data_IF_238303563428
#
_entry.id   IF_238303563428
#
_cell.length_a   1.000
_cell.length_b   1.000
_cell.length_c   1.000
_cell.angle_alpha   90.00
_cell.angle_beta   90.00
_cell.angle_gamma   90.00
#
_symmetry.space_group_name_H-M   'P 1'
#
loop_
_entity.id
_entity.type
_entity.pdbx_description
1 polymer ?
#
# COMPACT_ATOMS: atom_id res chain seq x y z
N UNK A 1 -3.61 -32.14 -0.49
CA UNK A 1 -4.00 -32.03 0.95
C UNK A 1 -3.94 -30.72 2.25
N UNK A 2 -3.29 -29.70 2.15
CA UNK A 2 -3.48 -28.73 2.74
C UNK A 2 -4.57 -27.87 2.37
N UNK A 3 -5.45 -27.60 1.34
CA UNK A 3 -6.90 -27.00 1.60
C UNK A 3 -7.75 -27.64 1.83
N UNK A 4 -7.77 -29.29 1.92
CA UNK A 4 -8.74 -30.24 2.60
C UNK A 4 -8.66 -30.11 4.35
N UNK A 5 -7.37 -29.85 4.86
CA UNK A 5 -6.35 -29.73 6.05
C UNK A 5 -7.47 -28.51 6.54
N UNK A 6 -7.61 -27.43 5.76
CA UNK A 6 -7.83 -25.86 6.20
C UNK A 6 -9.40 -26.09 6.05
N UNK A 7 -9.91 -26.31 5.13
CA UNK A 7 -11.57 -26.77 4.84
C UNK A 7 -11.78 -27.58 6.34
N UNK A 8 -11.35 -28.61 6.90
CA UNK A 8 -11.38 -29.33 8.08
C UNK A 8 -11.60 -28.55 9.32
N UNK A 9 -10.57 -27.83 9.61
CA UNK A 9 -10.48 -26.50 10.50
C UNK A 9 -11.37 -25.61 10.38
N UNK A 10 -11.83 -25.40 9.27
CA UNK A 10 -13.29 -23.81 8.90
C UNK A 10 -14.12 -24.59 9.15
N UNK A 11 -14.18 -26.03 8.98
CA UNK A 11 -15.52 -26.52 10.16
C UNK A 11 -15.76 -26.11 11.07
N UNK A 12 -14.58 -26.51 11.90
CA UNK A 12 -14.69 -26.40 13.67
C UNK A 12 -15.17 -24.82 13.51
N UNK A 13 -14.48 -23.98 13.07
CA UNK A 13 -15.14 -22.55 13.20
C UNK A 13 -16.62 -21.93 13.26
N UNK A 14 -16.95 -23.38 12.62
CA UNK A 14 -18.73 -22.90 12.51
C UNK A 14 -19.36 -23.12 13.81
N UNK A 15 -18.93 -24.49 14.67
CA UNK A 15 -19.21 -24.75 15.81
C UNK A 15 -19.46 -23.23 16.74
N UNK A 16 -18.59 -22.35 16.56
CA UNK A 16 -17.91 -21.23 17.26
C UNK A 16 -19.00 -19.85 16.86
N UNK A 17 -19.48 -20.04 15.35
CA UNK A 17 -20.00 -18.93 14.67
C UNK A 17 -21.37 -19.10 15.07
N UNK A 18 -22.19 -20.35 14.74
CA UNK A 18 -23.62 -20.60 15.60
C UNK A 18 -23.45 -20.28 16.96
N UNK A 19 -22.58 -20.75 18.05
CA UNK A 19 -22.88 -19.95 19.32
C UNK A 19 -22.53 -18.73 19.55
N UNK A 20 -21.86 -18.05 18.84
CA UNK A 20 -22.01 -16.84 19.10
C UNK A 20 -22.92 -15.89 18.79
N UNK A 21 -23.82 -16.27 17.14
CA UNK A 21 -25.13 -15.38 16.69
C UNK A 21 -25.71 -15.93 17.56
N UNK A 22 -26.19 -17.17 18.07
CA UNK A 22 -27.04 -17.41 19.16
C UNK A 22 -27.03 -16.97 20.58
N UNK A 23 -25.89 -16.60 21.25
CA UNK A 23 -25.43 -15.52 22.55
C UNK A 23 -25.71 -14.17 22.17
N UNK A 24 -25.45 -13.47 20.65
CA UNK A 24 -25.64 -12.41 20.31
C UNK A 24 -27.60 -11.75 20.16
N UNK A 25 -28.06 -12.49 19.73
CA UNK A 25 -29.50 -13.21 19.82
C UNK A 25 -30.19 -12.90 20.87
N UNK A 26 -29.61 -13.63 22.18
CA UNK A 26 -29.74 -13.80 23.63
C UNK A 26 -30.13 -12.37 24.32
N UNK A 27 -28.50 -11.60 24.25
CA UNK A 27 -27.87 -10.93 24.32
C UNK A 27 -28.66 -9.32 24.45
N UNK A 28 -29.24 -9.82 22.71
CA UNK A 28 -30.06 -8.30 21.77
C UNK A 28 -31.54 -8.34 22.90
N UNK A 29 -32.02 -9.40 22.87
CA UNK A 29 -33.28 -9.36 23.65
C UNK A 29 -33.32 -8.72 25.14
N UNK A 30 -32.68 -9.60 25.73
CA UNK A 30 -31.89 -9.26 27.37
C UNK A 30 -31.86 -7.45 27.34
N UNK A 31 -30.89 -7.22 26.26
CA UNK A 31 -30.70 -5.54 26.23
C UNK A 31 -32.12 -4.82 26.12
N UNK A 32 -33.23 -5.09 24.96
CA UNK A 32 -34.23 -4.66 25.14
C UNK A 32 -35.28 -5.02 26.29
N UNK A 33 -34.92 -5.71 27.30
CA UNK A 33 -35.66 -6.06 28.62
C UNK A 33 -35.12 -4.83 29.67
N UNK A 34 -34.17 -4.32 29.23
CA UNK A 34 -33.05 -3.88 30.75
C UNK A 34 -32.37 -4.58 31.22
N UNK A 35 -32.51 -5.77 31.09
CA UNK A 35 -31.59 -6.58 32.39
C UNK A 35 -30.68 -6.00 32.48
N UNK A 36 -29.98 -6.33 34.11
CA UNK A 36 -29.00 -5.89 34.73
C UNK A 36 -28.19 -7.25 34.72
N UNK A 37 -26.26 -7.25 34.73
CA UNK A 37 -25.81 -8.29 34.37
C UNK A 37 -26.33 -9.60 35.56
N UNK A 38 -26.43 -9.84 36.63
CA UNK A 38 -27.08 -11.01 37.13
C UNK A 38 -28.22 -11.32 36.58
N UNK A 39 -28.86 -10.28 36.66
CA UNK A 39 -30.31 -11.15 35.61
C UNK A 39 -30.11 -11.43 34.21
N UNK A 40 -28.71 -10.99 33.53
CA UNK A 40 -28.34 -11.89 32.18
C UNK A 40 -28.27 -12.85 32.47
N UNK A 41 -26.86 -13.42 33.38
CA UNK A 41 -26.42 -14.28 34.14
C UNK A 41 -26.99 -15.43 34.34
N UNK A 42 -28.51 -15.46 35.49
CA UNK A 42 -29.11 -16.14 35.63
C UNK A 42 -30.82 -16.50 34.66
N UNK A 43 -30.57 -16.08 33.45
CA UNK A 43 -31.56 -15.74 32.41
C UNK A 43 -31.54 -17.29 31.83
N UNK A 44 -32.61 -17.71 31.95
CA UNK A 44 -32.49 -19.84 31.42
C UNK A 44 -32.42 -19.97 30.22
N UNK A 45 -32.99 -19.19 29.27
CA UNK A 45 -33.16 -19.49 27.94
C UNK A 45 -31.02 -19.33 27.40
N UNK A 46 -30.32 -18.13 28.28
CA UNK A 46 -28.84 -17.68 28.21
C UNK A 46 -28.16 -19.25 28.05
N UNK A 47 -28.39 -19.42 29.85
CA UNK A 47 -27.94 -20.48 30.27
C UNK A 47 -27.98 -22.13 29.21
N UNK A 48 -29.24 -22.25 28.68
CA UNK A 48 -29.03 -23.32 27.97
C UNK A 48 -28.70 -23.33 26.29
N UNK A 49 -28.32 -21.92 25.48
CA UNK A 49 -27.94 -22.13 24.78
C UNK A 49 -25.95 -22.19 25.28
N UNK A 50 -25.64 -21.49 26.50
CA UNK A 50 -24.37 -21.73 26.71
C UNK A 50 -24.18 -22.93 26.95
N UNK A 51 -24.66 -23.78 27.77
CA UNK A 51 -24.39 -25.22 28.18
C UNK A 51 -24.42 -25.96 27.11
N UNK A 52 -25.66 -25.90 25.61
CA UNK A 52 -25.36 -26.79 24.97
C UNK A 52 -24.24 -26.50 24.04
N UNK A 53 -23.59 -25.60 23.66
CA UNK A 53 -22.44 -25.29 23.21
C UNK A 53 -21.32 -25.20 24.01
N UNK A 54 -21.33 -25.73 25.40
CA UNK A 54 -19.97 -26.46 26.14
C UNK A 54 -19.88 -28.28 26.10
N UNK A 55 -21.27 -28.70 25.88
CA UNK A 55 -21.44 -30.08 25.82
C UNK A 55 -21.10 -30.46 24.35
N UNK A 56 -21.30 -29.59 23.13
CA UNK A 56 -20.71 -29.46 21.62
C UNK A 56 -19.21 -29.13 21.90
N UNK A 57 -18.65 -28.51 22.10
CA UNK A 57 -17.39 -27.57 22.23
C UNK A 57 -16.48 -28.80 23.08
N UNK A 58 -17.10 -29.37 24.09
CA UNK A 58 -16.16 -30.29 24.62
C UNK A 58 -16.09 -31.47 24.15
N UNK A 59 -16.98 -32.24 23.08
CA UNK A 59 -17.25 -33.12 22.93
C UNK A 59 -16.19 -33.39 21.85
N UNK A 60 -16.03 -32.42 20.90
CA UNK A 60 -15.23 -31.85 19.71
C UNK A 60 -14.08 -31.87 20.31
N UNK A 61 -13.45 -31.04 21.28
CA UNK A 61 -12.39 -30.84 22.30
C UNK A 61 -11.65 -32.41 22.49
N UNK A 62 -12.45 -33.17 23.02
CA UNK A 62 -12.31 -34.50 23.57
C UNK A 62 -11.72 -35.39 22.57
N UNK A 63 -12.56 -35.09 21.28
CA UNK A 63 -12.54 -35.78 19.91
C UNK A 63 -11.38 -35.52 19.52
N UNK A 64 -10.13 -34.79 19.72
CA UNK A 64 -9.35 -34.09 19.11
C UNK A 64 -9.13 -32.92 18.15
N UNK A 65 -10.42 -32.55 18.38
CA UNK A 65 -10.75 -31.38 17.31
C UNK A 65 -10.34 -29.61 18.13
N UNK A 66 -9.93 -28.83 17.44
CA UNK A 66 -9.37 -27.33 17.79
C UNK A 66 -7.93 -27.54 18.26
N UNK A 67 -7.42 -28.15 17.55
CA UNK A 67 -6.05 -27.95 17.51
C UNK A 67 -5.11 -26.96 16.90
N UNK A 68 -5.74 -25.94 16.56
CA UNK A 68 -5.07 -24.63 15.99
C UNK A 68 -5.53 -23.63 16.50
N UNK A 69 -5.98 -24.16 17.85
CA UNK A 69 -6.58 -22.23 18.55
C UNK A 69 -5.78 -22.43 19.86
N UNK A 70 -4.87 -21.16 20.05
CA UNK A 70 -4.15 -20.80 20.89
C UNK A 70 -4.64 -21.36 22.64
N UNK A 71 -3.61 -21.95 23.27
CA UNK A 71 -3.63 -22.19 24.26
C UNK A 71 -4.33 -21.58 25.25
N UNK A 72 -4.41 -20.15 25.40
CA UNK A 72 -4.83 -18.91 25.98
C UNK A 72 -6.25 -19.12 25.38
N UNK A 73 -6.48 -19.24 24.32
CA UNK A 73 -7.83 -19.13 23.56
C UNK A 73 -8.70 -20.19 23.88
N UNK A 74 -8.47 -21.43 23.76
CA UNK A 74 -9.08 -22.57 24.35
C UNK A 74 -9.18 -22.22 26.07
N UNK A 75 -8.39 -21.81 26.78
CA UNK A 75 -8.81 -22.12 28.35
C UNK A 75 -9.87 -20.42 28.58
N UNK A 76 -9.59 -19.48 27.83
CA UNK A 76 -10.43 -18.16 28.16
C UNK A 76 -11.64 -18.65 27.82
N UNK A 77 -12.22 -19.50 26.68
CA UNK A 77 -13.56 -19.72 26.30
C UNK A 77 -14.06 -20.83 27.43
N UNK A 78 -13.05 -21.86 27.71
CA UNK A 78 -13.97 -22.93 29.06
C UNK A 78 -14.24 -22.15 30.29
N UNK A 79 -13.26 -21.06 30.54
CA UNK A 79 -13.63 -20.31 31.84
C UNK A 79 -14.61 -19.17 31.55
N UNK A 80 -14.35 -18.62 30.74
CA UNK A 80 -15.47 -17.67 30.02
C UNK A 80 -17.14 -18.11 30.10
N UNK A 81 -17.30 -19.28 29.33
CA UNK A 81 -18.08 -19.76 29.29
C UNK A 81 -19.28 -20.68 30.84
N UNK A 82 -18.17 -20.62 31.62
CA UNK A 82 -18.33 -21.07 33.22
C UNK A 82 -19.22 -20.16 33.45
N UNK A 83 -18.21 -18.72 33.76
CA UNK A 83 -18.56 -17.75 34.45
C UNK A 83 -19.97 -17.11 33.46
N UNK A 84 -20.06 -17.18 32.15
CA UNK A 84 -21.42 -16.58 31.91
C UNK A 84 -22.76 -18.06 31.78
N UNK A 85 -22.60 -19.06 31.90
CA UNK A 85 -23.67 -19.60 32.70
C UNK A 85 -23.83 -19.73 34.13
N UNK A 86 -22.91 -18.75 34.97
CA UNK A 86 -23.05 -18.16 36.42
C UNK A 86 -22.97 -19.62 37.35
N UNK A 87 -21.60 -20.57 36.52
CA UNK A 87 -21.09 -21.49 37.01
C UNK A 87 -20.07 -21.41 38.36
N UNK A 88 -19.74 -19.91 38.09
CA UNK A 88 -18.48 -19.62 38.79
C UNK A 88 -18.69 -18.47 39.13
N UNK A 89 -18.01 -17.82 40.85
CA UNK A 89 -18.53 -16.85 41.61
C UNK A 89 -17.94 -15.38 40.63
N UNK A 90 -18.95 -14.24 40.58
CA UNK A 90 -18.40 -13.43 39.32
C UNK A 90 -17.36 -12.62 40.22
N UNK A 91 -17.18 -12.54 41.40
CA UNK A 91 -16.39 -11.98 42.21
C UNK A 91 -14.65 -12.25 41.87
N UNK A 92 -14.05 -13.91 41.38
CA UNK A 92 -12.95 -14.23 41.10
C UNK A 92 -13.04 -13.60 39.61
N UNK A 93 -13.85 -13.32 38.74
CA UNK A 93 -13.80 -12.90 37.59
C UNK A 93 -12.81 -12.06 37.06
N UNK A 94 -12.50 -10.79 37.84
CA UNK A 94 -11.38 -9.77 38.08
C UNK A 94 -10.28 -10.69 38.00
N UNK A 95 -10.00 -11.25 38.74
CA UNK A 95 -8.92 -11.58 39.33
C UNK A 95 -8.09 -12.48 38.10
N UNK A 96 -8.67 -13.50 37.59
CA UNK A 96 -8.76 -14.21 36.29
C UNK A 96 -8.16 -13.45 35.10
N UNK A 97 -9.37 -12.39 35.04
CA UNK A 97 -9.06 -11.29 33.60
C UNK A 97 -8.84 -10.37 34.18
N UNK A 98 -7.57 -9.67 33.74
CA UNK A 98 -6.86 -8.04 34.19
C UNK A 98 -8.01 -7.36 32.87
N UNK A 99 -8.75 -6.60 33.09
CA UNK A 99 -9.17 -5.72 32.35
C UNK A 99 -8.90 -4.31 33.00
N UNK A 100 -8.11 -3.51 32.44
CA UNK A 100 -7.81 -2.04 32.25
C UNK A 100 -8.37 -0.99 32.71
N UNK A 101 -9.66 -1.13 32.16
CA UNK A 101 -10.91 -0.30 32.51
C UNK A 101 -12.50 -1.04 32.49
N UNK A 102 -13.32 0.17 33.14
CA UNK A 102 -14.58 -0.51 33.48
C UNK A 102 -15.26 -1.69 32.77
N UNK A 103 -15.88 -2.45 34.15
CA UNK A 103 -16.69 -4.15 33.59
C UNK A 103 -16.56 -4.08 32.22
N UNK A 104 -15.82 -5.23 32.13
CA UNK A 104 -15.96 -6.17 30.88
C UNK A 104 -16.90 -7.19 31.39
N UNK A 105 -18.18 -7.56 31.10
CA UNK A 105 -19.54 -8.28 31.33
C UNK A 105 -18.13 -9.68 31.30
N UNK A 106 -18.01 -10.93 32.13
CA UNK A 106 -18.05 -12.29 30.89
C UNK A 106 -18.42 -12.59 30.18
N UNK A 107 -20.07 -12.22 29.40
CA UNK A 107 -20.81 -12.02 28.56
C UNK A 107 -19.85 -11.53 27.25
N UNK A 108 -19.30 -10.20 27.69
CA UNK A 108 -18.63 -9.56 26.45
C UNK A 108 -17.24 -9.49 26.40
N UNK A 109 -16.58 -10.26 27.21
CA UNK A 109 -15.75 -11.02 27.14
C UNK A 109 -15.61 -12.37 26.14
N UNK A 110 -16.52 -12.94 26.26
CA UNK A 110 -16.92 -14.49 25.74
C UNK A 110 -17.05 -14.05 24.50
N UNK A 111 -17.86 -13.06 23.80
CA UNK A 111 -18.05 -12.76 22.17
C UNK A 111 -16.84 -12.07 21.68
N UNK A 112 -15.99 -11.96 22.80
CA UNK A 112 -14.65 -11.09 21.96
C UNK A 112 -14.09 -12.33 22.10
N UNK A 113 -13.64 -13.20 22.61
CA UNK A 113 -12.74 -14.41 22.64
C UNK A 113 -13.28 -15.37 21.48
N UNK A 114 -14.52 -15.85 21.73
CA UNK A 114 -15.39 -16.25 20.37
C UNK A 114 -14.92 -15.86 19.10
N UNK A 115 -15.02 -14.37 18.95
CA UNK A 115 -14.36 -13.93 17.51
C UNK A 115 -13.12 -14.58 17.36
N UNK A 116 -11.97 -13.86 18.04
CA UNK A 116 -10.40 -14.71 18.31
C UNK A 116 -10.84 -16.08 18.21
N UNK A 117 -11.47 -16.62 18.29
CA UNK A 117 -11.27 -18.35 18.30
C UNK A 117 -11.83 -18.48 16.44
N UNK A 118 -13.12 -17.50 16.32
CA UNK A 118 -13.01 -18.06 14.77
C UNK A 118 -12.45 -17.13 13.96
N UNK A 119 -11.34 -16.28 13.81
CA UNK A 119 -10.51 -15.67 13.32
C UNK A 119 -9.30 -16.32 13.33
N UNK A 120 -8.86 -17.34 14.37
CA UNK A 120 -7.56 -18.32 14.34
C UNK A 120 -8.50 -19.27 13.52
N UNK A 121 -9.56 -19.91 13.59
CA UNK A 121 -10.01 -21.28 12.64
C UNK A 121 -9.87 -20.87 11.73
N UNK A 122 -10.29 -19.79 10.77
CA UNK A 122 -11.16 -18.97 9.38
C UNK A 122 -8.98 -18.97 8.44
N UNK A 123 -8.96 -18.33 9.71
CA UNK A 123 -7.25 -18.05 8.92
C UNK A 123 -6.28 -18.93 8.27
N UNK A 124 -6.47 -19.70 8.12
CA UNK A 124 -5.86 -20.99 7.29
C UNK A 124 -6.79 -21.49 5.73
N UNK A 125 -7.83 -20.97 6.17
CA UNK A 125 -8.83 -21.42 4.69
C UNK A 125 -8.25 -20.29 4.05
N UNK A 126 -8.50 -19.07 4.58
CA UNK A 126 -8.59 -17.30 4.41
C UNK A 126 -6.99 -17.17 3.60
N UNK A 127 -5.94 -17.20 4.01
CA UNK A 127 -4.50 -17.52 3.60
C UNK A 127 -4.77 -18.39 2.19
N UNK A 128 -5.30 -19.51 2.35
CA UNK A 128 -5.61 -20.26 1.11
C UNK A 128 -6.33 -19.86 0.11
N UNK A 129 -7.23 -19.04 0.28
CA UNK A 129 -7.62 -18.36 -0.63
C UNK A 129 -7.72 -16.87 -1.14
N UNK A 130 -6.42 -16.30 -0.37
CA UNK A 130 -6.00 -15.09 -0.50
C UNK A 130 -5.15 -15.77 -1.49
N UNK A 131 -3.77 -16.51 -1.57
CA UNK A 131 -2.91 -16.93 -2.32
C UNK A 131 -3.58 -18.00 -3.09
N UNK A 132 -5.17 -18.02 -3.29
CA UNK A 132 -6.00 -18.99 -4.68
C UNK A 132 -5.90 -17.64 -5.46
N UNK A 133 -6.50 -16.55 -5.07
CA UNK A 133 -6.84 -15.10 -5.66
C UNK A 133 -5.45 -14.75 -5.69
N UNK A 134 -3.91 -14.70 -5.67
CA UNK A 134 -3.34 -14.41 -6.00
C UNK A 134 -2.62 -14.71 -7.14
N UNK A 135 -2.83 -16.73 -7.10
CA UNK A 135 -2.46 -17.17 -8.26
C UNK A 135 -4.04 -17.44 -9.50
N UNK A 136 -4.60 -17.24 -9.51
CA UNK A 136 -5.76 -17.51 -10.52
C UNK A 136 -5.93 -15.83 -11.02
N UNK A 137 -5.53 -14.93 -10.18
CA UNK A 137 -5.54 -13.67 -11.14
C UNK A 137 -3.85 -13.43 -11.82
N UNK A 138 -2.65 -14.05 -10.95
CA UNK A 138 -1.34 -14.02 -11.27
C UNK A 138 -1.21 -14.73 -12.70
N UNK A 139 -1.76 -16.12 -12.96
CA UNK A 139 -1.25 -16.77 -14.32
C UNK A 139 -2.27 -15.75 -15.66
N UNK A 140 -2.68 -15.03 -15.47
CA UNK A 140 -3.60 -14.64 -16.55
C UNK A 140 -3.12 -12.91 -16.62
N UNK A 141 -1.90 -12.35 -16.28
CA UNK A 141 -1.07 -11.40 -16.59
C UNK A 141 0.01 -11.87 -17.16
N UNK A 142 0.07 -12.01 -18.39
CA UNK A 142 1.29 -11.52 -19.38
C UNK A 142 1.51 -10.39 -18.73
N UNK A 143 2.69 -10.27 -18.20
CA UNK A 143 3.12 -8.89 -17.79
C UNK A 143 3.26 -7.76 -19.15
N UNK A 144 2.20 -7.23 -18.89
CA UNK A 144 2.06 -6.21 -20.59
C UNK A 144 3.50 -5.73 -20.62
N UNK A 145 4.00 -6.02 -21.60
CA UNK A 145 5.55 -6.23 -22.39
C UNK A 145 5.50 -4.44 -22.22
N UNK A 146 6.73 -4.70 -21.10
CA UNK A 146 7.02 -3.08 -21.07
C UNK A 146 7.58 -1.92 -22.62
N UNK A 147 6.72 -1.59 -23.04
CA UNK A 147 6.69 -0.90 -24.10
C UNK A 147 6.79 0.57 -24.40
N UNK A 148 7.17 0.90 -25.66
CA UNK A 148 7.30 2.68 -25.73
C UNK A 148 8.35 3.01 -25.47
N UNK A 149 8.63 4.10 -26.06
CA UNK A 149 10.03 5.25 -26.65
C UNK A 149 10.64 5.12 -25.61
N UNK A 150 10.71 4.93 -24.28
CA UNK A 150 12.11 4.90 -23.26
C UNK A 150 12.25 3.26 -23.17
N UNK A 151 11.35 2.57 -22.74
CA UNK A 151 11.69 1.33 -23.05
C UNK A 151 12.45 0.69 -23.76
N UNK A 152 12.05 0.65 -24.93
CA UNK A 152 12.54 0.60 -26.46
C UNK A 152 14.40 0.64 -26.18
N UNK A 153 14.68 2.37 -25.91
CA UNK A 153 15.47 2.75 -25.54
C UNK A 153 16.53 2.02 -24.76
N UNK A 154 16.05 1.82 -23.57
CA UNK A 154 16.67 1.46 -22.92
C UNK A 154 17.20 -0.39 -22.92
N UNK A 155 16.62 -1.41 -23.84
CA UNK A 155 16.48 -2.33 -24.86
C UNK A 155 17.86 -2.05 -25.46
N UNK A 156 17.99 -1.28 -26.43
CA UNK A 156 19.40 -0.58 -26.96
C UNK A 156 20.58 -0.15 -26.30
N UNK A 157 20.76 -0.11 -25.02
CA UNK A 157 21.20 0.63 -23.92
C UNK A 157 21.82 -0.75 -23.30
N UNK A 158 20.78 -1.52 -23.13
CA UNK A 158 21.20 -2.98 -22.43
C UNK A 158 21.11 -2.75 -21.13
N UNK A 159 20.22 -2.04 -21.07
CA UNK A 159 19.70 -1.67 -19.28
C UNK A 159 18.58 -2.53 -18.86
N UNK A 160 18.40 -2.91 -18.15
CA UNK A 160 17.39 -3.86 -17.84
C UNK A 160 16.35 -3.17 -16.71
N UNK A 161 14.98 -3.14 -17.14
CA UNK A 161 14.01 -2.47 -16.70
C UNK A 161 13.81 -3.09 -15.22
N UNK A 162 14.39 -4.00 -15.01
CA UNK A 162 14.58 -4.82 -13.47
C UNK A 162 15.73 -3.96 -13.11
N UNK A 163 16.53 -3.59 -13.20
CA UNK A 163 17.41 -2.69 -12.58
C UNK A 163 16.85 -1.30 -11.97
N UNK A 164 15.80 -1.06 -12.64
CA UNK A 164 14.64 0.28 -11.82
C UNK A 164 13.72 -0.69 -10.10
N UNK A 165 13.87 0.64 -9.52
CA UNK A 165 12.52 0.00 -8.53
C UNK A 165 11.17 -0.68 -9.19
N UNK A 166 10.07 -1.27 -8.55
CA UNK A 166 8.70 -1.63 -9.41
C UNK A 166 8.07 0.01 -9.87
N UNK A 167 8.36 0.92 -8.47
CA UNK A 167 7.53 2.45 -8.86
C UNK A 167 7.92 2.94 -10.04
N UNK A 168 9.01 2.76 -10.25
CA UNK A 168 9.88 3.79 -11.31
C UNK A 168 9.58 2.88 -12.98
N UNK A 169 9.93 1.57 -12.73
CA UNK A 169 9.11 0.87 -14.04
C UNK A 169 7.55 0.89 -13.80
N UNK A 170 7.06 1.71 -13.55
CA UNK A 170 5.28 2.10 -13.53
C UNK A 170 5.46 3.52 -13.55
N UNK A 171 6.05 4.30 -13.04
CA UNK A 171 5.95 5.47 -13.44
C UNK A 171 6.62 5.65 -14.99
N UNK A 172 7.75 5.40 -15.73
CA UNK A 172 8.47 5.30 -16.68
C UNK A 172 7.24 4.68 -17.73
N UNK A 173 6.64 3.62 -17.24
CA UNK A 173 5.21 3.19 -18.35
C UNK A 173 4.06 4.13 -18.46
N UNK A 174 3.87 4.88 -17.29
CA UNK A 174 2.82 5.60 -17.59
C UNK A 174 3.07 6.72 -18.09
N UNK A 175 3.97 7.58 -17.79
CA UNK A 175 4.50 9.07 -18.42
C UNK A 175 4.57 8.43 -19.74
N UNK A 176 4.64 7.52 -20.68
CA UNK A 176 5.24 7.22 -22.56
C UNK A 176 4.35 7.75 -23.33
N UNK A 177 3.08 8.01 -22.96
CA UNK A 177 2.13 9.21 -23.78
C UNK A 177 2.26 10.65 -24.04
N UNK A 178 3.19 10.81 -22.91
CA UNK A 178 3.67 12.07 -22.58
C UNK A 178 5.17 12.65 -23.61
N UNK A 179 5.21 11.10 -23.52
CA UNK A 179 7.22 11.43 -24.56
C UNK A 179 6.78 11.30 -26.27
N UNK A 180 7.01 12.35 -26.86
CA UNK A 180 7.00 12.17 -28.27
C UNK A 180 8.28 11.82 -29.12
N UNK A 181 8.89 11.76 -28.74
CA UNK A 181 10.66 11.31 -28.30
C UNK A 181 10.95 11.78 -27.48
N UNK A 182 12.52 10.51 -27.83
CA UNK A 182 13.88 10.84 -26.51
C UNK A 182 15.04 11.11 -28.61
N UNK A 183 15.60 12.70 -27.80
CA UNK A 183 16.88 13.27 -28.61
C UNK A 183 18.06 12.77 -28.41
N UNK A 184 18.38 12.50 -27.06
CA UNK A 184 19.44 12.02 -26.93
C UNK A 184 19.90 11.56 -24.93
N UNK A 185 20.50 10.87 -24.62
CA UNK A 185 21.32 10.28 -23.68
C UNK A 185 22.27 10.64 -22.87
N UNK A 186 22.24 10.68 -21.38
CA UNK A 186 23.43 10.48 -20.78
C UNK A 186 23.76 9.52 -19.94
N UNK A 187 24.46 8.48 -19.69
CA UNK A 187 24.44 7.44 -18.27
C UNK A 187 25.49 7.80 -17.82
N UNK A 188 25.49 8.46 -16.16
CA UNK A 188 26.18 8.20 -15.68
C UNK A 188 26.56 7.60 -14.35
N UNK A 189 27.66 7.45 -13.59
CA UNK A 189 28.37 6.58 -12.67
C UNK A 189 28.08 7.17 -11.53
N UNK A 190 27.40 6.72 -10.29
CA UNK A 190 27.72 7.46 -9.13
C UNK A 190 28.60 6.75 -8.18
N UNK A 191 29.80 7.42 -7.14
CA UNK A 191 30.59 7.16 -6.29
C UNK A 191 30.40 7.47 -5.29
N UNK A 192 31.29 7.11 -4.58
CA UNK A 192 31.32 7.42 -2.97
C UNK A 192 30.12 7.37 -1.79
N UNK A 193 28.95 6.54 -2.58
CA UNK A 193 27.85 6.38 -1.56
C UNK A 193 28.29 6.03 -0.19
N UNK A 194 27.58 6.33 1.09
CA UNK A 194 27.84 5.78 2.02
C UNK A 194 27.32 4.23 2.25
N UNK A 195 27.21 3.82 3.45
CA UNK A 195 27.41 1.87 3.47
C UNK A 195 25.73 1.72 3.29
N UNK A 196 24.61 2.76 3.50
CA UNK A 196 23.23 2.41 2.98
C UNK A 196 23.09 3.14 1.41
N UNK A 197 23.88 3.51 0.74
CA UNK A 197 23.48 3.69 -0.80
C UNK A 197 23.15 4.79 -0.73
N UNK A 198 22.94 5.71 0.36
CA UNK A 198 23.01 7.40 0.15
C UNK A 198 24.16 8.46 0.21
N UNK A 199 23.91 9.36 -0.60
CA UNK A 199 25.23 10.50 -1.42
C UNK A 199 25.72 11.03 -0.15
N UNK A 200 27.17 10.89 -0.03
CA UNK A 200 27.55 11.45 1.22
C UNK A 200 28.25 12.82 0.52
N UNK A 201 29.39 13.61 1.25
CA UNK A 201 29.69 15.08 1.14
C UNK A 201 30.51 14.79 0.26
N UNK A 202 31.79 13.47 0.11
CA UNK A 202 32.21 12.85 -0.80
C UNK A 202 31.77 12.14 -2.10
N UNK A 203 30.37 11.82 -2.27
CA UNK A 203 29.61 11.91 -3.51
C UNK A 203 30.04 12.19 -4.86
N UNK A 204 30.41 10.99 -5.80
CA UNK A 204 30.97 11.70 -6.89
C UNK A 204 30.08 11.10 -7.88
N UNK A 205 29.90 11.62 -9.12
CA UNK A 205 29.13 11.39 -10.63
C UNK A 205 30.46 12.04 -11.90
N UNK A 206 30.48 10.32 -12.43
CA UNK A 206 31.52 10.41 -14.18
C UNK A 206 30.22 9.98 -15.25
N UNK A 207 30.55 10.59 -16.28
CA UNK A 207 30.15 10.53 -17.45
C UNK A 207 30.45 9.06 -17.79
N UNK A 208 29.63 7.88 -18.21
CA UNK A 208 30.07 6.85 -18.56
C UNK A 208 29.94 6.86 -20.25
N UNK A 209 28.26 7.45 -20.65
CA UNK A 209 28.14 7.33 -21.94
C UNK A 209 27.60 8.45 -22.24
N UNK A 210 27.53 8.82 -23.35
CA UNK A 210 26.48 10.46 -24.24
C UNK A 210 25.97 9.62 -25.54
N UNK A 211 24.66 9.88 -26.18
CA UNK A 211 24.14 9.28 -26.95
C UNK A 211 23.22 10.58 -27.45
N UNK A 212 23.04 10.76 -29.13
CA UNK A 212 22.11 11.95 -29.44
C UNK A 212 22.89 13.02 -29.31
N UNK A 213 21.66 14.22 -29.03
CA UNK A 213 21.94 15.47 -28.95
C UNK A 213 23.14 15.48 -28.01
N UNK A 214 23.07 15.00 -26.89
CA UNK A 214 24.24 14.94 -25.88
C UNK A 214 25.24 14.98 -25.84
N UNK A 215 25.58 13.96 -27.38
CA UNK A 215 27.24 14.37 -27.89
C UNK A 215 27.98 15.41 -27.54
N UNK A 216 27.36 16.11 -28.01
CA UNK A 216 27.82 17.71 -28.04
C UNK A 216 27.55 18.98 -26.62
N UNK A 217 26.84 18.04 -26.23
CA UNK A 217 26.32 19.22 -24.75
C UNK A 217 27.43 19.09 -24.14
N UNK A 218 27.94 20.30 -23.58
CA UNK A 218 28.63 20.36 -22.25
C UNK A 218 28.00 19.88 -21.40
N UNK A 219 28.88 19.25 -20.36
CA UNK A 219 27.89 18.69 -19.32
C UNK A 219 28.76 19.20 -18.14
N UNK A 220 28.36 19.73 -16.77
CA UNK A 220 29.21 19.57 -15.48
C UNK A 220 30.11 19.17 -14.61
N UNK A 221 29.76 17.51 -15.47
CA UNK A 221 30.44 16.29 -14.96
C UNK A 221 31.96 16.30 -15.25
N UNK A 222 31.36 16.86 -17.04
CA UNK A 222 33.20 17.34 -17.02
C UNK A 222 33.98 18.08 -16.24
N UNK A 223 33.47 19.12 -15.90
CA UNK A 223 34.58 19.86 -15.13
C UNK A 223 34.37 19.77 -13.70
N UNK A 224 33.68 19.52 -13.02
CA UNK A 224 33.22 18.81 -11.64
C UNK A 224 32.43 17.90 -11.20
N UNK A 225 33.40 16.66 -10.66
CA UNK A 225 32.31 15.14 -10.41
C UNK A 225 32.09 14.80 -9.00
N UNK A 226 31.60 16.01 -8.15
CA UNK A 226 30.64 16.66 -7.02
C UNK A 226 29.70 16.17 -7.80
N UNK A 227 28.61 15.25 -6.88
CA UNK A 227 27.60 14.58 -7.01
C UNK A 227 26.23 15.77 -6.18
N UNK A 228 25.89 16.79 -6.98
CA UNK A 228 24.65 17.86 -6.00
C UNK A 228 23.84 18.23 -6.89
N UNK A 229 22.63 18.98 -6.04
CA UNK A 229 21.48 19.34 -6.37
C UNK A 229 20.72 18.15 -7.24
N UNK A 230 19.70 18.22 -7.90
CA UNK A 230 18.49 17.37 -8.48
C UNK A 230 19.53 15.58 -8.96
N UNK A 231 20.03 15.53 -9.56
CA UNK A 231 21.22 14.71 -9.78
C UNK A 231 21.20 13.86 -8.26
N UNK A 232 21.74 14.45 -6.91
CA UNK A 232 21.92 14.26 -5.61
C UNK A 232 20.54 13.93 -5.09
N UNK A 233 19.53 14.56 -5.37
CA UNK A 233 18.76 14.07 -4.42
C UNK A 233 17.87 12.93 -5.14
N UNK A 234 17.99 12.58 -6.45
CA UNK A 234 17.11 11.21 -7.48
C UNK A 234 18.16 9.95 -6.99
N UNK A 235 19.53 10.46 -6.55
CA UNK A 235 19.90 9.60 -5.82
C UNK A 235 19.82 9.02 -4.41
N UNK A 236 19.69 9.91 -3.86
CA UNK A 236 18.77 9.72 -2.25
C UNK A 236 17.67 9.20 -2.30
N UNK A 237 16.79 9.67 -3.06
CA UNK A 237 15.57 9.47 -3.11
C UNK A 237 14.88 7.78 -3.74
N UNK A 238 15.82 7.59 -4.93
CA UNK A 238 15.45 6.40 -5.91
C UNK A 238 14.86 7.01 -6.76
N UNK A 239 13.64 8.13 -6.95
CA UNK A 239 12.54 8.24 -7.68
C UNK A 239 13.08 8.80 -9.03
N UNK A 240 12.57 8.47 -10.22
CA UNK A 240 12.30 9.31 -11.51
C UNK A 240 11.66 10.59 -11.15
N UNK A 241 12.65 10.76 -11.96
CA UNK A 241 12.75 12.21 -12.08
C UNK A 241 12.01 13.13 -13.53
N UNK A 242 11.04 14.13 -13.86
CA UNK A 242 10.29 14.48 -15.31
C UNK A 242 10.19 15.91 -15.29
N UNK A 243 10.20 16.54 -16.50
CA UNK A 243 10.34 17.73 -16.51
C UNK A 243 11.18 18.87 -16.98
N UNK A 244 11.79 19.82 -16.50
CA UNK A 244 13.16 20.27 -17.13
C UNK A 244 14.13 20.39 -16.12
N UNK A 245 15.26 20.86 -16.73
CA UNK A 245 16.53 20.97 -16.34
C UNK A 245 16.61 22.40 -15.43
N UNK A 246 16.88 22.33 -14.30
CA UNK A 246 17.09 23.41 -13.35
C UNK A 246 18.16 24.52 -14.19
N UNK A 247 19.14 24.34 -14.85
CA UNK A 247 20.17 24.97 -15.18
C UNK A 247 19.86 25.50 -16.73
N UNK A 248 19.46 25.11 -17.32
CA UNK A 248 19.29 24.93 -19.04
C UNK A 248 18.06 24.80 -19.85
N UNK A 249 16.75 24.54 -18.58
CA UNK A 249 15.36 24.25 -18.57
C UNK A 249 14.64 23.46 -19.88
N UNK A 250 15.96 22.42 -20.31
CA UNK A 250 15.95 21.19 -21.03
C UNK A 250 14.75 20.43 -20.58
N UNK A 251 13.67 19.90 -21.62
CA UNK A 251 13.33 18.74 -21.34
C UNK A 251 13.71 17.15 -21.41
N UNK A 252 13.88 16.56 -19.77
CA UNK A 252 14.44 15.96 -19.46
C UNK A 252 13.72 14.95 -18.75
N UNK A 253 14.16 13.57 -18.38
CA UNK A 253 13.59 12.51 -17.90
C UNK A 253 14.91 11.99 -16.89
N UNK A 254 15.34 11.83 -15.89
CA UNK A 254 16.46 10.95 -15.13
C UNK A 254 15.88 9.42 -14.53
N UNK A 255 16.64 8.94 -14.81
CA UNK A 255 16.07 7.51 -14.32
C UNK A 255 17.01 6.64 -13.27
N UNK A 256 16.91 6.60 -12.19
CA UNK A 256 17.82 6.01 -11.34
C UNK A 256 17.96 4.64 -11.78
N UNK A 257 18.98 3.86 -11.57
CA UNK A 257 19.30 2.37 -11.89
C UNK A 257 19.73 1.95 -10.63
N UNK A 258 19.56 0.74 -10.25
CA UNK A 258 20.21 0.50 -9.40
C UNK A 258 21.20 -1.09 -9.25
N UNK A 259 22.47 -0.90 -8.32
CA UNK A 259 23.27 -1.40 -8.80
C UNK A 259 23.57 -3.21 -7.98
N UNK A 260 24.69 -4.12 -7.75
CA UNK A 260 23.97 -5.23 -6.94
C UNK A 260 24.13 -4.54 -5.65
N UNK A 261 23.58 -3.61 -4.95
CA UNK A 261 23.47 -3.52 -3.44
C UNK A 261 21.87 -2.75 -3.08
N UNK A 262 20.74 -2.59 -4.51
CA UNK A 262 20.09 -2.08 -4.56
C UNK A 262 20.57 -0.81 -4.10
N UNK A 263 21.01 0.22 -4.17
CA UNK A 263 21.62 1.50 -4.13
C UNK A 263 21.78 1.92 -5.44
N UNK A 264 21.54 3.23 -6.12
CA UNK A 264 21.63 3.66 -7.12
C UNK A 264 23.25 4.14 -7.62
N UNK A 265 23.31 2.97 -8.28
CA UNK A 265 24.73 2.82 -9.19
C UNK A 265 25.12 4.04 -10.43
N UNK A 266 24.00 4.11 -11.36
CA UNK A 266 23.72 5.01 -12.64
C UNK A 266 22.58 5.47 -12.37
N UNK A 267 22.85 6.92 -13.26
CA UNK A 267 21.74 7.77 -13.87
C UNK A 267 21.59 7.71 -15.18
N UNK A 268 20.28 7.75 -15.82
CA UNK A 268 20.23 7.61 -17.64
C UNK A 268 19.08 8.75 -17.27
N UNK A 269 19.96 9.97 -17.51
CA UNK A 269 19.58 11.32 -18.11
C UNK A 269 19.06 11.12 -19.86
N UNK A 270 17.99 11.55 -20.25
CA UNK A 270 17.28 11.49 -21.40
C UNK A 270 16.85 13.15 -21.57
N UNK A 271 17.47 13.32 -22.62
CA UNK A 271 16.68 14.41 -23.36
C UNK A 271 15.58 13.75 -24.38
N UNK A 272 14.00 14.76 -23.37
CA UNK A 272 13.15 14.34 -24.22
C UNK A 272 11.99 14.79 -24.94
N UNK A 273 10.98 14.91 -26.63
CA UNK A 273 10.33 16.06 -26.31
C UNK A 273 9.01 15.17 -25.74
N UNK A 274 8.42 16.45 -25.43
CA UNK A 274 7.13 16.04 -24.94
C UNK A 274 6.10 16.09 -25.97
N UNK A 275 4.85 15.41 -25.60
CA UNK A 275 3.69 15.20 -26.52
C UNK A 275 2.68 16.36 -25.86
N UNK A 276 3.47 18.31 -26.72
CA UNK A 276 2.08 19.10 -26.11
C UNK A 276 0.96 18.97 -26.62
N UNK A 277 0.56 18.27 -27.28
CA UNK A 277 -0.91 17.93 -28.01
C UNK A 277 -1.55 16.96 -27.30
N UNK A 278 -1.07 16.56 -26.61
CA UNK A 278 -1.80 15.19 -25.28
C UNK A 278 -3.16 16.36 -24.90
N UNK A 279 -4.35 15.39 -24.98
CA UNK A 279 -5.69 16.17 -24.42
C UNK A 279 -5.74 15.64 -22.94
N UNK A 280 -6.66 16.38 -22.27
CA UNK A 280 -6.80 16.95 -20.84
C UNK A 280 -7.04 15.47 -19.69
N UNK A 281 -7.98 15.02 -20.64
CA UNK A 281 -7.71 13.44 -20.35
C UNK A 281 -6.67 12.09 -20.15
N UNK A 282 -5.86 12.28 -20.85
CA UNK A 282 -4.61 11.52 -21.11
C UNK A 282 -3.66 12.03 -19.97
N UNK A 283 -3.38 13.75 -20.07
CA UNK A 283 -2.60 14.28 -18.92
C UNK A 283 -2.54 14.14 -17.95
N UNK A 284 -3.85 14.31 -17.38
CA UNK A 284 -4.42 13.11 -15.72
C UNK A 284 -3.85 11.94 -15.87
N UNK A 285 -3.78 10.96 -16.53
CA UNK A 285 -3.08 9.73 -16.87
C UNK A 285 -1.26 9.85 -16.41
N UNK A 286 -1.16 10.60 -17.19
CA UNK A 286 -0.04 10.76 -16.95
C UNK A 286 1.01 11.17 -16.03
N UNK A 287 0.29 12.28 -15.45
CA UNK A 287 0.47 12.83 -14.16
C UNK A 287 0.30 12.18 -13.02
N UNK A 288 -0.58 11.05 -13.21
CA UNK A 288 -1.12 10.09 -11.87
C UNK A 288 -1.39 10.94 -10.46
N UNK A 289 -0.87 10.49 -9.64
CA UNK A 289 -0.86 11.11 -8.12
C UNK A 289 -0.63 12.71 -8.27
N UNK A 290 0.11 13.04 -9.14
CA UNK A 290 0.19 14.67 -9.29
C UNK A 290 -0.57 15.79 -9.49
N UNK A 291 -1.76 15.04 -10.13
CA UNK A 291 -2.64 15.46 -10.80
C UNK A 291 -3.81 16.03 -9.21
N UNK A 292 -4.00 14.72 -8.33
CA UNK A 292 -4.50 14.86 -7.43
C UNK A 292 -4.16 16.37 -6.38
N UNK A 293 -2.95 16.36 -6.46
CA UNK A 293 -2.26 17.26 -5.76
C UNK A 293 -2.56 18.91 -6.40
N UNK A 294 -2.56 18.74 -7.56
CA UNK A 294 -2.69 20.38 -8.34
C UNK A 294 -4.28 20.58 -8.26
N UNK A 295 -5.02 19.73 -8.30
CA UNK A 295 -6.90 19.95 -8.18
C UNK A 295 -6.62 20.31 -6.64
N UNK A 296 -5.83 19.40 -5.96
CA UNK A 296 -6.65 19.73 -4.14
C UNK A 296 -6.07 20.99 -4.08
N UNK A 297 -5.05 21.36 -4.55
CA UNK A 297 -4.29 23.05 -4.44
C UNK A 297 -5.40 24.06 -5.05
N UNK A 298 -6.28 23.69 -5.88
CA UNK A 298 -6.59 24.40 -6.69
C UNK A 298 -8.19 24.39 -6.14
N UNK A 299 -8.62 23.43 -5.61
CA UNK A 299 -9.81 23.59 -5.14
C UNK A 299 -9.66 24.61 -3.53
N UNK A 300 -8.51 24.59 -3.04
CA UNK A 300 -8.95 25.60 -2.07
C UNK A 300 -8.84 26.82 -1.89
N UNK A 301 -8.57 27.33 -3.41
CA UNK A 301 -9.38 28.57 -3.93
C UNK A 301 -10.95 29.03 -4.34
N UNK A 302 -11.57 28.02 -4.04
CA UNK A 302 -12.94 27.79 -4.54
C UNK A 302 -13.28 27.54 -5.95
N UNK A 303 -11.89 27.39 -6.72
CA UNK A 303 -12.37 26.64 -8.15
C UNK A 303 -12.76 25.71 -8.45
N UNK A 304 -13.89 25.97 -9.13
CA UNK A 304 -14.66 24.41 -9.59
C UNK A 304 -13.29 23.59 -10.90
N UNK A 305 -12.92 22.55 -10.25
CA UNK A 305 -11.98 22.08 -11.31
C UNK A 305 -12.89 21.74 -12.43
N UNK A 306 -11.43 21.95 -13.60
CA UNK A 306 -11.84 21.59 -15.01
C UNK A 306 -10.22 20.99 -15.43
N UNK A 307 -10.47 19.31 -16.14
CA UNK A 307 -9.29 18.83 -16.61
C UNK A 307 -8.85 20.00 -17.85
N UNK A 308 -9.35 20.82 -18.14
CA UNK A 308 -8.62 21.59 -19.53
C UNK A 308 -8.23 23.03 -19.04
N UNK A 309 -7.75 22.90 -17.38
CA UNK A 309 -6.59 23.75 -16.82
C UNK A 309 -5.68 22.84 -17.56
N UNK A 310 -5.61 21.66 -17.32
CA UNK A 310 -3.87 21.47 -17.84
C UNK A 310 -3.75 21.17 -19.14
N UNK A 311 -4.67 21.59 -19.89
CA UNK A 311 -4.33 22.36 -20.83
C UNK A 311 -3.40 23.30 -21.52
N UNK A 312 -3.12 24.43 -20.48
CA UNK A 312 -2.81 25.93 -21.16
C UNK A 312 -1.50 25.60 -20.28
N UNK A 313 -0.73 24.48 -19.82
CA UNK A 313 0.58 24.29 -19.35
C UNK A 313 1.02 23.11 -20.20
N UNK A 314 2.41 23.54 -20.52
CA UNK A 314 3.29 23.06 -20.67
C UNK A 314 3.64 21.43 -20.31
N UNK A 315 3.82 20.08 -21.06
CA UNK A 315 3.85 19.27 -19.96
C UNK A 315 5.28 19.19 -19.02
N UNK A 316 6.13 19.68 -19.83
CA UNK A 316 7.37 19.73 -18.83
C UNK A 316 6.83 20.61 -17.46
N UNK A 317 6.03 21.95 -17.27
CA UNK A 317 6.18 22.16 -16.26
C UNK A 317 4.92 21.84 -15.18
N UNK A 318 4.09 21.00 -15.85
CA UNK A 318 2.87 20.51 -15.11
C UNK A 318 3.91 19.21 -14.45
N UNK A 319 5.18 18.63 -14.58
CA UNK A 319 5.53 17.67 -14.15
C UNK A 319 7.01 18.43 -13.09
N UNK A 320 7.21 19.46 -13.37
CA UNK A 320 8.48 20.05 -12.59
C UNK A 320 8.05 21.29 -12.41
N UNK A 321 7.43 22.19 -12.06
CA UNK A 321 6.83 23.32 -11.17
C UNK A 321 5.95 22.99 -9.90
N UNK A 322 6.75 23.45 -8.46
CA UNK A 322 6.04 23.66 -7.62
C UNK A 322 4.33 23.69 -7.79
N UNK A 323 3.14 22.44 -7.13
CA UNK A 323 2.52 21.96 -7.11
C UNK A 323 1.64 23.39 -6.44
N UNK A 324 1.88 24.45 -5.91
CA UNK A 324 1.95 25.58 -5.51
C UNK A 324 1.33 26.65 -6.58
N UNK A 325 2.99 27.13 -7.35
CA UNK A 325 2.72 27.86 -8.22
C UNK A 325 1.79 27.16 -9.70
N UNK A 326 1.94 26.13 -9.61
CA UNK A 326 0.67 25.45 -10.72
C UNK A 326 -0.30 26.11 -10.34
N UNK A 327 -1.04 25.93 -9.57
CA UNK A 327 -2.28 26.37 -8.77
C UNK A 327 -2.60 27.95 -8.80
N UNK A 328 -1.81 28.71 -8.61
CA UNK A 328 -1.93 30.39 -8.16
C UNK A 328 -1.83 30.37 -9.51
N UNK A 329 -1.06 29.55 -11.34
CA UNK A 329 -1.29 30.34 -12.69
C UNK A 329 -2.77 29.98 -12.46
N UNK A 330 -3.52 28.58 -11.92
CA UNK A 330 -4.37 28.40 -12.44
C UNK A 330 -5.87 29.05 -12.16
N UNK A 331 -5.34 29.58 -11.05
CA UNK A 331 -6.42 30.95 -10.19
C UNK A 331 -6.52 32.67 -11.49
N UNK A 332 -4.97 32.60 -11.54
CA UNK A 332 -5.32 33.70 -12.30
C UNK A 332 -5.56 33.62 -13.97
N UNK A 333 -5.42 32.39 -14.37
CA UNK A 333 -6.41 32.02 -15.33
C UNK A 333 -8.10 32.11 -15.43
N UNK A 334 -8.53 31.93 -14.14
CA UNK A 334 -9.60 31.32 -13.76
C UNK A 334 -10.51 33.35 -13.97
N UNK A 335 -9.28 33.92 -12.84
CA UNK A 335 -9.46 35.38 -13.03
C UNK A 335 -10.08 35.85 -13.96
N UNK A 336 -8.87 36.31 -15.26
CA UNK A 336 -8.82 36.89 -16.30
C UNK A 336 -9.62 36.39 -17.25
N UNK A 337 -10.12 35.04 -17.04
CA UNK A 337 -11.14 34.17 -18.31
C UNK A 337 -12.67 34.69 -17.81
N UNK A 338 -13.08 35.49 -16.21
CA UNK A 338 -14.25 35.98 -16.07
C UNK A 338 -14.34 37.75 -16.31
#
# INVERSE_FOLDING_TARGET
WGYYAACGINKEALIFKEFRNSLNLAMAEQTKKNYSLYERIADVHLRQIINKFYQSFNHHRNNGAFNLLGVRTISDVVLLAKYAAGKLPLGDFRHEFKTDEDFASPLDLLDITLDRAIDELTRPIDAIRHQAKTVTVGTSRKEKELKGIIFDLLEELKIAAKDMTYRNVMTVSRIQPAISGVRGYTIYDINNLDAQGNPAEGSTITIRKKGGVAKNMKSRAETSTMLMGTKRTIVSTGHVYIGKGKADGAAIVILPILGENESVSHLVLLHVDYNEFLPAGEKKGVLGYRYNDIRNLVNEYNINWDDGYLEKFPIADLFSEPVETLAGRIKQLVITDN
#
